data_IF_559209252962
#
_entry.id   IF_559209252962
#
_cell.length_a   1.000
_cell.length_b   1.000
_cell.length_c   1.000
_cell.angle_alpha   90.00
_cell.angle_beta   90.00
_cell.angle_gamma   90.00
#
_symmetry.space_group_name_H-M   'P 1'
#
loop_
_entity.id
_entity.type
_entity.pdbx_description
1 polymer ?
#
# COMPACT_ATOMS: atom_id res chain seq x y z
N UNK A 1 14.04 -7.66 -8.08
CA UNK A 1 13.86 -6.49 -6.86
C UNK A 1 12.03 -7.14 -6.59
N UNK A 2 12.18 -7.31 -5.30
CA UNK A 2 10.33 -7.83 -4.91
C UNK A 2 9.17 -6.91 -5.82
N UNK A 3 9.68 -5.87 -6.13
CA UNK A 3 8.14 -5.07 -6.26
C UNK A 3 8.34 -4.72 -8.04
N UNK A 4 9.11 -5.27 -8.75
CA UNK A 4 8.83 -5.40 -9.95
C UNK A 4 8.19 -6.36 -10.33
N UNK A 5 8.50 -7.75 -9.33
CA UNK A 5 7.84 -8.79 -9.13
C UNK A 5 6.01 -9.02 -9.10
N UNK A 6 5.93 -8.22 -8.13
CA UNK A 6 4.40 -7.69 -7.61
C UNK A 6 3.56 -7.28 -8.66
N UNK A 7 4.36 -6.17 -9.64
CA UNK A 7 3.80 -5.18 -10.75
C UNK A 7 3.79 -6.24 -11.66
N UNK A 8 4.63 -7.27 -12.05
CA UNK A 8 4.18 -8.34 -13.00
C UNK A 8 3.25 -8.91 -12.89
N UNK A 9 2.76 -9.06 -11.42
CA UNK A 9 1.28 -10.10 -11.32
C UNK A 9 0.21 -9.30 -11.11
N UNK A 10 0.00 -8.17 -11.70
CA UNK A 10 -1.44 -7.36 -11.77
C UNK A 10 -1.11 -7.46 -13.45
N UNK A 11 -0.41 -7.81 -14.05
CA UNK A 11 -0.30 -7.99 -15.62
C UNK A 11 -1.44 -9.48 -15.85
N UNK A 12 -1.28 -10.37 -14.70
CA UNK A 12 -1.69 -12.05 -14.79
C UNK A 12 -3.11 -11.88 -14.09
N UNK A 13 -3.70 -13.26 -14.42
CA UNK A 13 -5.18 -13.02 -13.07
C UNK A 13 -5.06 -12.60 -11.87
N UNK A 14 -3.62 -12.30 -11.19
CA UNK A 14 -4.06 -11.74 -10.09
C UNK A 14 -3.88 -10.14 -10.08
N UNK A 15 -3.98 -9.50 -11.43
CA UNK A 15 -4.74 -8.07 -11.38
C UNK A 15 -6.10 -8.23 -11.07
N UNK A 16 -7.29 -9.28 -10.93
CA UNK A 16 -8.55 -9.23 -10.89
C UNK A 16 -8.58 -8.99 -9.55
N UNK A 17 -9.87 -8.55 -9.36
CA UNK A 17 -10.88 -8.88 -7.83
C UNK A 17 -11.25 -10.16 -7.43
N UNK A 18 -12.47 -10.02 -6.72
CA UNK A 18 -12.78 -11.14 -5.95
C UNK A 18 -14.30 -11.61 -7.12
N UNK A 19 -14.31 -10.51 -7.88
CA UNK A 19 -15.35 -10.32 -8.82
C UNK A 19 -14.73 -10.86 -10.51
N UNK A 20 -13.99 -11.26 -10.21
CA UNK A 20 -12.71 -11.29 -12.30
C UNK A 20 -13.11 -10.10 -12.94
N UNK A 21 -13.25 -8.94 -11.85
CA UNK A 21 -13.17 -7.75 -13.09
C UNK A 21 -11.83 -6.87 -12.41
N UNK A 22 -11.21 -5.93 -13.60
CA UNK A 22 -9.43 -6.07 -14.12
C UNK A 22 -9.35 -4.83 -12.68
N UNK A 23 -8.05 -4.71 -11.90
CA UNK A 23 -8.30 -3.68 -11.13
C UNK A 23 -7.78 -2.35 -11.84
N UNK A 24 -7.14 -2.67 -12.62
CA UNK A 24 -6.78 -1.32 -13.69
C UNK A 24 -7.13 -1.73 -15.51
N UNK A 25 -7.76 -0.58 -15.60
CA UNK A 25 -8.42 -0.41 -17.02
C UNK A 25 -7.29 -1.01 -18.52
N UNK A 26 -6.00 -1.20 -18.10
CA UNK A 26 -4.95 -1.41 -19.44
C UNK A 26 -3.56 -1.26 -18.03
N UNK A 27 -2.94 -2.06 -19.02
CA UNK A 27 -1.31 -2.38 -18.47
C UNK A 27 -0.86 -0.82 -18.29
N UNK A 28 -1.55 -0.06 -19.15
CA UNK A 28 -0.62 1.49 -19.25
C UNK A 28 -0.96 1.93 -17.91
N UNK A 29 -1.91 1.90 -17.79
CA UNK A 29 -2.44 2.96 -16.67
C UNK A 29 -1.46 1.68 -15.22
N UNK A 30 -1.42 0.84 -15.35
CA UNK A 30 -0.86 0.19 -13.97
C UNK A 30 0.82 1.29 -13.86
N UNK A 31 1.44 1.66 -14.69
CA UNK A 31 2.25 1.72 -15.11
C UNK A 31 2.67 2.66 -14.64
N UNK A 32 1.49 4.03 -15.17
CA UNK A 32 1.12 5.68 -14.71
C UNK A 32 0.90 5.89 -13.37
N UNK A 33 0.04 4.85 -12.77
CA UNK A 33 -0.21 4.32 -11.45
C UNK A 33 1.05 4.21 -10.63
N UNK A 34 2.29 3.22 -10.70
CA UNK A 34 3.60 2.89 -10.42
C UNK A 34 4.21 4.23 -10.27
N UNK A 35 4.05 5.03 -11.10
CA UNK A 35 5.07 6.27 -11.58
C UNK A 35 4.99 7.21 -10.92
N UNK A 36 3.82 7.34 -10.09
CA UNK A 36 3.41 8.36 -9.16
C UNK A 36 3.53 7.37 -7.42
N UNK A 37 3.32 6.42 -7.17
CA UNK A 37 3.02 5.82 -6.20
C UNK A 37 4.31 5.30 -5.53
N UNK A 38 5.06 4.97 -6.41
CA UNK A 38 6.57 4.62 -5.96
C UNK A 38 7.09 5.69 -5.81
N UNK A 39 7.28 7.12 -5.77
CA UNK A 39 7.38 8.26 -5.40
C UNK A 39 7.24 8.29 -3.69
N UNK A 40 6.22 7.85 -3.45
CA UNK A 40 5.89 8.02 -1.89
C UNK A 40 6.13 6.45 -1.06
N UNK A 41 7.07 5.33 -1.47
CA UNK A 41 7.66 4.53 -1.11
C UNK A 41 8.15 4.90 -0.08
N UNK A 42 9.40 5.49 0.05
CA UNK A 42 9.96 6.55 1.44
C UNK A 42 8.93 6.62 2.61
N UNK A 43 7.37 7.21 2.75
CA UNK A 43 6.86 6.95 3.49
C UNK A 43 5.94 6.59 4.00
N UNK A 44 5.96 5.11 2.95
CA UNK A 44 5.22 3.87 3.66
C UNK A 44 6.30 3.45 4.16
N UNK A 45 7.48 3.60 3.95
CA UNK A 45 8.50 3.18 5.48
C UNK A 45 8.67 3.32 6.27
N UNK A 46 9.11 2.71 7.69
CA UNK A 46 9.28 3.38 9.30
C UNK A 46 10.60 3.97 9.00
N UNK A 47 10.89 5.25 9.13
CA UNK A 47 12.11 6.28 9.74
C UNK A 47 12.66 5.19 10.58
N UNK A 48 14.19 5.58 10.21
CA UNK A 48 14.98 4.89 11.17
C UNK A 48 14.68 5.28 12.70
N UNK A 49 15.01 3.69 13.29
CA UNK A 49 14.79 4.16 14.79
C UNK A 49 13.08 4.29 15.07
N UNK A 50 12.04 4.50 13.75
CA UNK A 50 10.65 4.27 14.14
C UNK A 50 9.51 3.79 14.06
N UNK A 51 9.07 2.92 14.83
CA UNK A 51 8.27 1.78 14.63
C UNK A 51 6.70 2.27 14.17
N UNK A 52 6.49 2.56 13.19
CA UNK A 52 5.01 3.44 12.77
C UNK A 52 4.13 1.90 12.40
N UNK A 53 4.09 1.29 12.07
CA UNK A 53 3.31 0.05 12.37
C UNK A 53 3.37 -0.96 13.33
N UNK A 54 2.05 -0.90 14.48
CA UNK A 54 2.63 -2.22 15.33
C UNK A 54 1.26 -3.00 14.70
N UNK A 55 1.90 -4.43 15.20
CA UNK A 55 0.55 -5.22 15.31
C UNK A 55 0.14 -5.15 16.28
N UNK A 56 -1.56 -5.00 16.43
CA UNK A 56 -2.38 -5.27 17.26
C UNK A 56 -2.91 -6.83 17.50
N UNK A 57 -3.20 -7.49 16.50
CA UNK A 57 -3.88 -8.37 16.80
C UNK A 57 -3.25 -9.56 15.48
N UNK A 58 -4.03 -10.78 15.13
CA UNK A 58 -3.81 -11.47 14.42
C UNK A 58 -5.67 -11.67 13.89
N UNK A 59 -5.62 -11.63 12.76
CA UNK A 59 -7.03 -11.96 12.44
C UNK A 59 -6.80 -13.07 10.92
N UNK A 60 -7.49 -13.50 11.14
CA UNK A 60 -7.90 -14.96 9.73
C UNK A 60 -8.79 -13.96 8.43
N UNK A 61 -8.71 -13.81 7.30
CA UNK A 61 -8.81 -13.37 6.32
C UNK A 61 -8.33 -14.44 5.09
N UNK A 62 -9.59 -15.07 4.58
CA UNK A 62 -9.79 -16.21 3.71
C UNK A 62 -8.99 -17.70 4.07
N UNK A 63 -8.83 -17.84 4.99
CA UNK A 63 -8.04 -19.02 5.92
C UNK A 63 -6.65 -18.32 6.11
N UNK A 64 -6.68 -17.64 5.78
CA UNK A 64 -4.92 -16.87 6.22
C UNK A 64 -4.82 -16.18 7.40
N UNK A 65 -3.78 -16.62 8.27
CA UNK A 65 -3.46 -15.82 9.51
C UNK A 65 -3.07 -14.81 8.94
N UNK A 66 -2.98 -13.14 9.29
CA UNK A 66 -2.95 -12.24 9.06
C UNK A 66 -2.43 -11.17 10.13
N UNK A 67 -1.45 -10.37 10.64
CA UNK A 67 -1.51 -9.58 12.00
C UNK A 67 -1.91 -8.34 11.36
N UNK A 68 -2.59 -7.68 12.16
CA UNK A 68 -3.48 -6.46 11.63
C UNK A 68 -2.56 -4.80 12.35
N UNK A 69 -1.86 -4.52 11.52
CA UNK A 69 -1.10 -3.55 12.17
C UNK A 69 -1.97 -2.14 12.32
N UNK A 70 -1.52 -1.48 13.19
CA UNK A 70 -2.18 0.34 13.42
C UNK A 70 -1.08 0.94 13.03
N UNK A 71 -1.27 1.94 12.10
CA UNK A 71 -0.28 3.17 12.44
C UNK A 71 -0.08 4.21 13.17
N UNK A 72 0.65 4.39 14.44
CA UNK A 72 1.05 5.26 15.00
C UNK A 72 0.41 7.01 14.20
N UNK A 73 0.47 7.20 12.85
CA UNK A 73 -0.39 8.03 12.53
C UNK A 73 -1.28 8.80 12.75
N UNK A 74 -2.31 7.59 12.96
CA UNK A 74 -3.48 7.86 13.53
C UNK A 74 -4.63 7.00 12.25
N UNK A 75 -5.91 6.74 12.83
CA UNK A 75 -6.67 5.72 11.84
C UNK A 75 -7.18 6.29 10.14
N UNK A 76 -6.36 7.15 9.47
CA UNK A 76 -6.26 7.52 8.59
C UNK A 76 -5.31 7.63 7.22
N UNK A 77 -4.52 7.26 8.05
CA UNK A 77 -3.40 7.59 6.71
C UNK A 77 -3.26 6.77 5.12
N UNK A 78 -4.40 6.42 4.68
CA UNK A 78 -4.87 5.69 3.54
C UNK A 78 -6.29 6.39 2.96
N UNK A 79 -6.99 6.60 3.58
CA UNK A 79 -8.56 6.83 3.23
C UNK A 79 -8.23 8.70 2.96
N UNK A 80 -7.63 9.32 3.34
CA UNK A 80 -7.29 10.91 2.76
C UNK A 80 -6.28 10.91 1.96
N UNK A 81 -5.90 10.33 0.87
CA UNK A 81 -4.77 10.53 0.35
C UNK A 81 -5.30 11.92 -0.51
N UNK A 82 -5.53 12.93 -0.52
CA UNK A 82 -5.71 13.97 -1.03
C UNK A 82 -4.52 14.30 -0.75
N UNK A 83 -3.89 14.25 -2.35
CA UNK A 83 -2.37 14.32 -2.60
C UNK A 83 -1.91 15.76 -2.09
N UNK A 84 -1.93 15.52 -1.09
CA UNK A 84 -0.88 16.80 -0.40
C UNK A 84 0.29 16.81 -1.58
N UNK A 85 0.93 17.56 -2.30
CA UNK A 85 2.18 17.89 -3.20
C UNK A 85 3.50 17.78 -2.05
N UNK A 86 3.30 17.38 -1.00
CA UNK A 86 4.30 17.52 -0.22
C UNK A 86 4.18 16.58 0.45
N UNK A 87 4.51 15.31 0.45
CA UNK A 87 5.26 14.30 0.97
C UNK A 87 6.16 14.94 2.29
N UNK A 88 5.09 14.78 3.29
CA UNK A 88 6.03 15.62 4.43
C UNK A 88 5.79 14.50 5.90
N UNK A 89 6.83 13.49 6.25
CA UNK A 89 6.99 13.24 7.69
C UNK A 89 5.59 14.31 8.40
N UNK A 90 4.42 13.27 8.54
CA UNK A 90 3.88 14.37 9.54
C UNK A 90 4.03 14.40 10.58
N UNK A 91 4.53 15.64 11.30
CA UNK A 91 4.62 15.15 12.96
C UNK A 91 3.95 14.13 13.52
N UNK A 92 4.32 13.22 14.53
CA UNK A 92 3.74 12.90 15.23
C UNK A 92 2.86 13.73 16.84
N UNK A 93 1.92 13.41 16.71
CA UNK A 93 1.20 13.76 17.92
C UNK A 93 1.26 13.14 19.23
#
# INVERSE_FOLDING_TARGET
MVMESILAKFWVPAGLDIDGIRLFKSPEAVDAHWAVASKHFSCMQDPPGIQLYVSVKVVVMNGILLNKYKCRRGSNSLFNAVFSQRCGIMPFQ
#
